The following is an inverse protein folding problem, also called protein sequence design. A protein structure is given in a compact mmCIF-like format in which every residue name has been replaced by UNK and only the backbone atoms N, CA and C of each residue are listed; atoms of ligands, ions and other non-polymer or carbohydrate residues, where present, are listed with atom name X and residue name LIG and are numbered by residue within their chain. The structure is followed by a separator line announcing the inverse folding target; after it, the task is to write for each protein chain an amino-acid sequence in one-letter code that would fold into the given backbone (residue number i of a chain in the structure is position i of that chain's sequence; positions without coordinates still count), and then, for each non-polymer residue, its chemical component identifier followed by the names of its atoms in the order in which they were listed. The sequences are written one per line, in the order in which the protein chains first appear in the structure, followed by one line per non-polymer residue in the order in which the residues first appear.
data_IF_006317258116
#
_entry.id   IF_006317258116
#
_cell.length_a   1.000
_cell.length_b   1.000
_cell.length_c   1.000
_cell.angle_alpha   90.00
_cell.angle_beta   90.00
_cell.angle_gamma   90.00
#
_symmetry.space_group_name_H-M   'P 1'
#
loop_
_entity.id
_entity.type
_entity.pdbx_description
1 polymer ?
#
# COMPACT_ATOMS: atom_id res chain seq x y z
N UNK A 1 -14.04 -27.14 29.78
CA UNK A 1 -12.80 -27.97 28.74
C UNK A 1 -13.11 -27.80 27.26
N UNK A 2 -12.04 -27.08 26.88
CA UNK A 2 -11.92 -26.18 25.80
C UNK A 2 -11.52 -27.99 25.07
N UNK A 3 -12.86 -28.41 24.17
CA UNK A 3 -12.54 -29.19 23.05
C UNK A 3 -12.19 -28.40 21.73
N UNK A 4 -10.81 -29.12 21.88
CA UNK A 4 -9.96 -28.98 20.26
C UNK A 4 -10.51 -29.73 19.35
N UNK A 5 -10.78 -29.40 18.33
CA UNK A 5 -11.76 -29.72 17.25
C UNK A 5 -10.90 -30.90 16.75
N UNK A 6 -11.47 -32.36 16.92
CA UNK A 6 -11.38 -33.70 16.52
C UNK A 6 -11.44 -33.34 15.29
N UNK A 7 -9.51 -33.24 14.43
CA UNK A 7 -9.26 -33.13 13.03
C UNK A 7 -9.66 -34.61 12.42
N UNK A 8 -10.32 -34.16 11.86
CA UNK A 8 -11.41 -35.79 10.49
C UNK A 8 -10.93 -34.89 9.23
N UNK A 9 -10.65 -33.81 9.51
CA UNK A 9 -10.31 -33.57 7.92
C UNK A 9 -9.18 -33.50 7.81
N UNK A 10 -8.88 -34.13 6.71
CA UNK A 10 -7.27 -34.74 6.08
C UNK A 10 -6.49 -33.48 5.89
N UNK A 11 -5.50 -33.15 6.30
CA UNK A 11 -4.45 -32.34 6.15
C UNK A 11 -4.23 -32.02 4.58
N UNK A 12 -4.13 -30.57 4.79
CA UNK A 12 -4.41 -29.36 3.38
C UNK A 12 -2.90 -29.72 2.91
N UNK A 13 -2.69 -30.05 1.69
CA UNK A 13 -1.48 -30.16 0.69
C UNK A 13 -0.90 -31.80 0.49
N UNK A 14 -1.76 -32.71 1.11
CA UNK A 14 -1.43 -34.02 0.76
C UNK A 14 -1.91 -34.93 -0.50
N UNK A 15 -2.91 -34.27 -1.16
CA UNK A 15 -3.18 -34.78 -2.41
C UNK A 15 -3.70 -33.69 -3.22
N UNK A 16 -3.77 -33.87 -4.20
CA UNK A 16 -4.85 -32.57 -5.35
C UNK A 16 -6.35 -32.65 -4.96
N UNK A 17 -6.81 -33.76 -4.27
CA UNK A 17 -8.36 -33.41 -3.71
C UNK A 17 -8.20 -32.80 -2.75
N UNK A 18 -7.38 -31.94 -2.27
CA UNK A 18 -7.23 -31.33 -0.90
C UNK A 18 -5.48 -30.42 -0.87
N UNK A 19 -5.63 -29.71 -1.95
CA UNK A 19 -4.45 -28.67 -2.13
C UNK A 19 -4.39 -27.57 -1.25
N UNK A 20 -2.99 -27.15 -0.68
CA UNK A 20 -3.02 -25.84 -0.47
C UNK A 20 -3.67 -24.69 -0.76
N UNK A 21 -4.45 -23.90 -0.39
CA UNK A 21 -5.09 -22.73 -0.72
C UNK A 21 -4.41 -21.59 -0.45
N UNK A 22 -3.99 -20.66 -1.57
CA UNK A 22 -3.40 -19.43 -0.64
C UNK A 22 -4.37 -18.23 -0.84
N UNK A 23 -5.22 -18.36 -0.14
CA UNK A 23 -6.12 -17.13 -0.05
C UNK A 23 -5.33 -16.05 0.15
N UNK A 24 -6.26 -15.05 -0.98
CA UNK A 24 -5.94 -13.77 -1.31
C UNK A 24 -4.97 -13.50 -1.87
N UNK A 25 -4.39 -14.20 -2.48
CA UNK A 25 -2.66 -14.41 -2.96
C UNK A 25 -3.08 -14.40 -4.62
N UNK A 26 -2.42 -13.51 -5.68
CA UNK A 26 -2.59 -14.22 -7.15
C UNK A 26 -1.45 -15.13 -7.51
N UNK A 27 -2.13 -15.75 -8.34
CA UNK A 27 -1.07 -16.46 -9.34
C UNK A 27 0.37 -15.91 -10.00
N UNK A 28 0.35 -14.82 -9.79
CA UNK A 28 1.34 -13.59 -10.30
C UNK A 28 2.14 -13.21 -9.30
N UNK A 29 1.74 -12.86 -7.89
CA UNK A 29 2.58 -12.90 -6.50
C UNK A 29 3.22 -14.43 -5.98
N UNK A 30 2.34 -15.28 -6.23
CA UNK A 30 2.90 -16.60 -5.65
C UNK A 30 4.38 -16.97 -7.00
N UNK A 31 3.85 -16.73 -8.40
CA UNK A 31 5.07 -16.99 -9.36
C UNK A 31 6.20 -16.22 -9.25
N UNK A 32 6.10 -14.59 -8.55
CA UNK A 32 6.99 -13.65 -8.10
C UNK A 32 8.28 -14.65 -7.12
N UNK A 33 7.50 -15.30 -6.06
CA UNK A 33 8.26 -15.61 -4.85
C UNK A 33 8.68 -17.16 -5.57
N UNK A 34 8.13 -17.88 -5.85
CA UNK A 34 9.25 -18.83 -6.72
C UNK A 34 10.62 -18.86 -7.37
N UNK A 35 9.88 -17.46 -8.07
CA UNK A 35 11.47 -17.20 -9.27
C UNK A 35 12.42 -16.93 -8.10
N UNK A 36 12.68 -16.62 -7.03
CA UNK A 36 13.39 -16.04 -6.45
C UNK A 36 14.06 -17.31 -5.42
N UNK A 37 12.64 -17.86 -4.81
CA UNK A 37 13.00 -18.99 -3.65
C UNK A 37 14.06 -20.07 -4.57
N UNK A 38 13.50 -20.82 -6.05
CA UNK A 38 14.18 -21.48 -6.73
C UNK A 38 15.11 -20.82 -7.46
N UNK A 39 15.58 -19.87 -7.76
CA UNK A 39 16.52 -19.12 -8.26
C UNK A 39 18.05 -19.48 -6.64
N UNK A 40 18.95 -19.68 -6.96
CA UNK A 40 20.23 -20.00 -6.23
C UNK A 40 20.37 -18.68 -5.65
N UNK A 41 20.27 -18.86 -4.06
CA UNK A 41 20.16 -17.35 -3.19
C UNK A 41 22.01 -16.77 -3.19
N UNK A 42 22.91 -17.24 -3.71
CA UNK A 42 23.82 -16.86 -3.75
C UNK A 42 24.16 -16.79 -4.86
N UNK A 43 23.62 -16.53 -6.27
CA UNK A 43 23.91 -16.20 -7.86
C UNK A 43 23.32 -14.61 -7.68
N UNK A 44 21.78 -14.51 -7.22
CA UNK A 44 21.43 -13.41 -7.50
C UNK A 44 21.50 -12.02 -6.25
N UNK A 45 23.10 -11.47 -7.22
CA UNK A 45 23.69 -10.36 -6.68
C UNK A 45 22.56 -9.23 -6.53
N UNK A 46 22.24 -8.29 -4.91
CA UNK A 46 21.02 -7.61 -5.10
C UNK A 46 21.45 -6.23 -6.04
N UNK A 47 22.54 -6.26 -6.54
CA UNK A 47 22.79 -5.38 -7.13
C UNK A 47 22.26 -5.33 -9.11
N UNK A 48 22.23 -7.10 -9.02
CA UNK A 48 21.99 -7.71 -10.64
C UNK A 48 20.63 -7.19 -10.84
N UNK A 49 19.70 -7.34 -10.05
CA UNK A 49 18.05 -7.30 -10.34
C UNK A 49 17.67 -5.83 -10.54
N UNK A 50 17.00 -5.24 -11.79
CA UNK A 50 16.75 -4.27 -12.32
C UNK A 50 15.51 -3.63 -11.74
N UNK A 51 15.72 -2.38 -11.83
CA UNK A 51 14.25 -1.72 -11.27
C UNK A 51 12.96 -1.52 -11.36
N UNK A 52 13.25 -2.25 -12.91
CA UNK A 52 11.81 -2.82 -13.64
C UNK A 52 11.41 -4.22 -12.57
N UNK A 53 12.22 -4.58 -12.12
CA UNK A 53 11.50 -5.74 -11.06
C UNK A 53 11.15 -5.11 -9.80
N UNK A 54 10.87 -4.22 -9.49
CA UNK A 54 10.68 -3.49 -8.41
C UNK A 54 9.14 -3.91 -7.90
N UNK A 55 8.26 -4.05 -8.91
CA UNK A 55 6.74 -4.53 -8.69
C UNK A 55 6.57 -6.02 -7.93
N UNK A 56 7.67 -6.99 -8.36
CA UNK A 56 7.86 -8.46 -7.89
C UNK A 56 8.49 -8.28 -6.59
N UNK A 57 9.66 -7.48 -6.39
CA UNK A 57 10.01 -7.53 -4.80
C UNK A 57 8.84 -7.02 -4.20
N UNK A 58 7.85 -5.77 -4.41
CA UNK A 58 6.22 -5.77 -3.59
C UNK A 58 5.91 -6.66 -3.00
N UNK A 59 5.87 -7.71 -4.24
CA UNK A 59 4.90 -8.86 -3.89
C UNK A 59 5.41 -10.04 -3.22
N UNK A 60 7.05 -9.87 -3.78
CA UNK A 60 8.17 -10.94 -2.36
C UNK A 60 7.59 -10.82 -1.15
N UNK A 61 8.09 -9.11 -0.87
CA UNK A 61 8.14 -8.50 0.60
C UNK A 61 6.49 -8.73 0.96
N UNK A 62 5.51 -8.87 0.36
CA UNK A 62 4.31 -9.02 0.94
C UNK A 62 3.84 -10.50 1.55
N UNK A 63 3.73 -11.05 0.77
CA UNK A 63 3.99 -12.68 0.64
C UNK A 63 4.84 -12.82 1.50
N UNK A 64 5.97 -12.88 1.67
CA UNK A 64 7.12 -13.47 2.47
C UNK A 64 6.95 -12.89 3.74
N UNK A 65 6.37 -11.62 4.04
CA UNK A 65 5.38 -11.09 5.35
C UNK A 65 4.24 -12.09 5.86
N UNK A 66 3.53 -12.45 5.31
CA UNK A 66 2.33 -12.84 4.88
C UNK A 66 2.69 -14.59 5.91
N UNK A 67 2.92 -14.97 5.20
CA UNK A 67 3.70 -16.65 5.57
C UNK A 67 4.74 -16.59 6.05
N UNK A 68 5.47 -15.64 7.13
CA UNK A 68 6.82 -15.81 8.10
C UNK A 68 7.80 -16.19 7.36
N UNK A 69 8.11 -15.48 6.33
CA UNK A 69 9.37 -16.02 5.36
C UNK A 69 10.54 -15.05 5.85
N UNK A 70 10.82 -14.72 7.16
CA UNK A 70 11.77 -14.07 7.21
C UNK A 70 12.83 -13.37 6.53
N UNK A 71 13.71 -14.38 6.27
CA UNK A 71 15.17 -14.66 5.21
C UNK A 71 14.29 -13.86 3.49
N UNK A 72 13.57 -13.93 3.28
CA UNK A 72 13.14 -13.52 1.66
C UNK A 72 12.15 -12.42 2.18
N UNK A 73 11.75 -11.68 2.99
CA UNK A 73 11.17 -10.71 3.61
C UNK A 73 12.46 -9.49 3.67
N UNK A 74 13.03 -9.82 4.58
CA UNK A 74 13.93 -8.76 4.13
C UNK A 74 15.27 -8.81 3.61
N UNK A 75 15.26 -9.71 2.47
CA UNK A 75 16.11 -9.82 1.08
C UNK A 75 15.47 -9.03 0.56
N UNK A 76 14.05 -8.78 0.43
CA UNK A 76 12.93 -8.35 -0.53
C UNK A 76 13.18 -6.93 -0.22
N UNK A 77 13.15 -6.38 0.96
CA UNK A 77 12.94 -4.72 1.66
C UNK A 77 14.51 -4.43 1.37
N UNK A 78 15.59 -5.58 1.47
CA UNK A 78 17.04 -5.14 0.53
C UNK A 78 16.81 -4.30 -0.73
N UNK A 79 16.54 -5.02 -1.55
CA UNK A 79 16.81 -4.95 -2.64
C UNK A 79 15.64 -3.54 -3.70
N UNK A 80 14.46 -3.30 -2.63
CA UNK A 80 13.40 -2.29 -2.77
C UNK A 80 14.29 -1.48 -2.11
N UNK A 81 14.65 -1.35 -0.53
CA UNK A 81 15.45 -0.01 -0.94
C UNK A 81 17.11 0.38 -1.29
N UNK A 82 17.54 -0.57 -1.95
CA UNK A 82 18.72 0.26 -2.62
C UNK A 82 17.69 0.80 -4.25
N UNK A 83 16.66 -0.02 -4.63
CA UNK A 83 15.91 -0.01 -5.88
C UNK A 83 15.65 1.56 -5.49
N UNK A 84 14.29 1.97 -4.57
CA UNK A 84 14.13 3.16 -4.02
C UNK A 84 15.31 4.12 -4.07
N UNK A 85 16.76 4.09 -4.15
CA UNK A 85 17.47 5.23 -4.04
C UNK A 85 17.80 5.31 -5.18
N UNK A 86 17.24 4.66 -5.97
CA UNK A 86 17.31 5.10 -7.98
C UNK A 86 15.82 5.63 -8.58
N UNK A 87 15.43 6.27 -7.35
CA UNK A 87 13.76 6.97 -7.41
C UNK A 87 13.15 7.84 -9.33
N UNK A 88 14.49 7.92 -9.76
CA UNK A 88 14.07 8.68 -10.88
C UNK A 88 13.19 7.94 -12.21
N UNK A 89 13.09 7.00 -11.79
CA UNK A 89 12.35 6.11 -12.94
C UNK A 89 10.91 5.10 -12.56
N UNK A 90 10.85 5.52 -11.00
CA UNK A 90 9.97 4.75 -9.63
C UNK A 90 8.31 4.80 -10.99
N UNK A 91 7.77 4.46 -11.52
CA UNK A 91 6.14 4.87 -12.26
C UNK A 91 5.88 5.16 -10.86
N UNK A 92 4.67 6.02 -11.20
CA UNK A 92 3.90 6.54 -9.90
C UNK A 92 2.90 5.56 -9.67
N UNK A 93 2.57 5.00 -9.95
CA UNK A 93 1.63 3.56 -9.72
C UNK A 93 1.85 2.45 -8.96
N UNK A 94 3.48 2.78 -8.64
CA UNK A 94 4.04 1.95 -7.47
C UNK A 94 3.66 2.69 -6.02
N UNK A 95 4.32 4.11 -6.07
CA UNK A 95 4.69 5.08 -4.83
C UNK A 95 3.48 4.31 -3.60
N UNK A 96 2.02 4.50 -3.90
CA UNK A 96 1.42 3.84 -2.99
C UNK A 96 1.72 2.69 -1.79
N UNK A 97 1.52 1.12 -2.74
CA UNK A 97 1.67 0.03 -2.88
C UNK A 97 2.82 0.00 -1.94
N UNK A 98 4.41 0.94 -2.35
CA UNK A 98 5.94 0.48 -1.96
C UNK A 98 5.58 1.29 -0.19
N UNK A 99 4.94 2.41 -0.16
CA UNK A 99 5.02 2.84 1.05
C UNK A 99 3.90 2.60 1.64
N UNK A 100 2.96 1.82 1.60
CA UNK A 100 2.43 0.75 2.11
C UNK A 100 2.69 -0.09 2.80
N UNK A 101 3.52 -0.96 2.08
CA UNK A 101 4.60 -1.75 2.71
C UNK A 101 5.42 -1.59 3.48
N UNK A 102 6.03 -1.06 2.98
CA UNK A 102 7.46 -0.03 4.16
C UNK A 102 7.02 0.12 5.43
N UNK A 103 5.48 0.81 5.64
CA UNK A 103 4.65 1.07 6.96
C UNK A 103 4.38 -0.11 7.68
N UNK A 104 3.91 -1.18 6.73
CA UNK A 104 3.55 -2.47 7.14
C UNK A 104 5.01 -3.18 7.62
N UNK A 105 6.02 -2.93 6.92
CA UNK A 105 6.88 -3.54 7.31
C UNK A 105 8.05 -2.87 8.05
N UNK A 106 7.67 -1.75 8.91
CA UNK A 106 8.53 -1.19 9.32
C UNK A 106 9.93 -0.44 8.88
N UNK A 107 10.23 -0.75 8.09
CA UNK A 107 11.50 -0.68 7.15
C UNK A 107 11.88 0.63 7.24
N UNK A 108 13.05 0.73 7.57
CA UNK A 108 14.19 1.87 7.28
C UNK A 108 13.47 3.83 7.27
N UNK A 109 13.42 4.11 8.11
CA UNK A 109 12.56 5.82 8.14
C UNK A 109 13.50 6.23 7.25
N UNK A 110 14.80 6.53 7.00
CA UNK A 110 15.18 6.79 5.97
C UNK A 110 14.13 6.76 4.35
N UNK A 111 14.13 5.39 3.98
CA UNK A 111 13.05 4.97 2.87
C UNK A 111 12.25 5.37 2.47
N UNK A 112 11.29 5.62 3.57
CA UNK A 112 9.90 6.23 3.60
C UNK A 112 9.66 7.54 3.59
N UNK A 113 10.68 8.31 4.09
CA UNK A 113 10.97 9.72 4.05
C UNK A 113 11.15 10.08 2.60
N UNK A 114 12.28 9.00 1.96
CA UNK A 114 12.52 9.53 0.57
C UNK A 114 11.13 9.13 -0.74
N UNK A 115 10.59 8.05 -0.01
CA UNK A 115 9.60 7.66 -0.95
C UNK A 115 8.33 8.52 -0.82
N UNK A 116 8.10 9.13 0.36
CA UNK A 116 7.34 10.33 0.37
C UNK A 116 7.64 11.47 -0.22
N UNK A 117 8.90 12.27 -0.07
CA UNK A 117 9.61 13.29 -0.97
C UNK A 117 9.22 13.21 -2.55
N UNK A 118 9.91 11.89 -3.06
CA UNK A 118 9.00 11.85 -4.75
C UNK A 118 7.81 12.21 -4.50
N UNK A 119 7.22 11.17 -3.96
CA UNK A 119 5.31 10.71 -3.62
C UNK A 119 4.86 12.68 -4.14
N UNK A 120 5.77 13.66 -2.99
CA UNK A 120 5.41 14.83 -3.07
C UNK A 120 5.29 15.77 -3.99
N UNK A 121 6.86 15.38 -5.06
CA UNK A 121 7.44 16.09 -5.70
C UNK A 121 6.71 15.50 -7.18
N UNK A 122 6.11 14.32 -7.06
CA UNK A 122 5.29 14.12 -8.67
C UNK A 122 3.59 14.64 -8.38
N UNK A 123 3.46 14.80 -7.30
CA UNK A 123 2.15 15.46 -6.74
C UNK A 123 2.14 16.85 -7.16
N UNK A 124 2.90 17.56 -6.88
CA UNK A 124 3.45 18.80 -6.78
C UNK A 124 2.95 18.98 -8.47
N UNK A 125 4.18 18.24 -9.33
CA UNK A 125 4.01 18.21 -10.84
C UNK A 125 2.76 18.04 -11.29
N UNK A 126 1.84 17.80 -10.88
CA UNK A 126 0.54 17.35 -11.51
C UNK A 126 0.51 16.36 -11.96
N UNK A 127 1.19 15.09 -12.23
CA UNK A 127 1.02 14.01 -12.56
C UNK A 127 0.54 12.97 -11.70
N UNK A 128 0.27 12.94 -10.66
CA UNK A 128 -1.14 11.73 -10.19
C UNK A 128 -2.16 12.68 -9.20
N UNK A 129 -3.17 11.92 -8.92
CA UNK A 129 -4.25 12.26 -8.35
C UNK A 129 -3.83 11.71 -6.88
N UNK A 130 -4.62 12.67 -5.94
CA UNK A 130 -4.57 12.27 -4.87
C UNK A 130 -5.31 11.10 -3.94
N UNK A 131 -5.77 11.00 -5.17
CA UNK A 131 -7.30 9.82 -4.65
C UNK A 131 -6.99 8.66 -4.18
N UNK A 132 -6.11 8.03 -4.56
CA UNK A 132 -5.37 6.71 -3.75
C UNK A 132 -5.09 6.94 -2.91
N UNK A 133 -4.24 8.06 -2.25
CA UNK A 133 -3.98 8.31 -1.11
C UNK A 133 -5.21 7.98 0.03
N UNK A 134 -5.70 9.21 -0.43
CA UNK A 134 -7.23 9.27 0.75
C UNK A 134 -7.74 8.18 0.26
N UNK A 135 -8.30 6.97 -0.19
CA UNK A 135 -8.72 5.57 -0.23
C UNK A 135 -8.20 5.08 0.78
N UNK A 136 -6.25 4.84 0.63
CA UNK A 136 -5.33 3.58 1.43
C UNK A 136 -5.81 4.84 3.22
N UNK A 137 -6.22 5.97 3.08
CA UNK A 137 -5.80 6.71 4.54
C UNK A 137 -7.04 6.02 5.14
N UNK A 138 -8.41 6.36 3.91
CA UNK A 138 -10.08 5.45 4.65
C UNK A 138 -9.88 4.45 5.16
N UNK A 139 -8.62 3.24 4.15
CA UNK A 139 -9.33 2.22 5.01
C UNK A 139 -8.60 1.66 6.34
N UNK A 140 -8.59 2.61 6.96
CA UNK A 140 -8.17 3.11 8.74
C UNK A 140 -6.83 2.94 8.72
N UNK A 141 -5.49 2.72 8.08
CA UNK A 141 -4.02 2.34 8.09
C UNK A 141 -3.81 3.57 9.01
N UNK A 142 -4.14 3.83 10.47
CA UNK A 142 -3.35 4.91 11.40
C UNK A 142 -1.84 5.45 10.75
N UNK A 143 -0.88 4.85 10.09
CA UNK A 143 0.30 5.05 9.70
C UNK A 143 0.49 5.84 8.66
N UNK A 144 -0.55 6.18 7.93
CA UNK A 144 -0.43 7.05 6.85
C UNK A 144 -0.65 8.57 7.01
N UNK A 145 -0.56 9.01 8.24
CA UNK A 145 -0.85 10.63 8.92
C UNK A 145 -0.02 10.83 8.07
N UNK A 146 1.38 10.87 8.49
CA UNK A 146 2.31 11.62 7.70
C UNK A 146 2.56 12.16 6.62
N UNK A 147 2.29 10.51 5.70
CA UNK A 147 2.38 10.91 4.21
C UNK A 147 1.13 11.70 3.52
N UNK A 148 -0.29 11.62 4.52
CA UNK A 148 -1.24 12.26 3.86
C UNK A 148 -0.89 13.29 4.44
N UNK A 149 -0.77 13.93 5.30
CA UNK A 149 -0.20 15.58 6.19
C UNK A 149 0.28 16.05 4.52
N UNK A 150 1.71 15.83 4.20
CA UNK A 150 2.19 16.50 3.31
C UNK A 150 1.82 16.58 2.09
N UNK A 151 1.06 15.46 1.36
CA UNK A 151 0.31 15.27 0.04
C UNK A 151 -0.55 16.76 0.50
N UNK A 152 -1.83 16.62 1.33
CA UNK A 152 -2.58 17.45 1.55
C UNK A 152 -1.94 19.15 1.55
N UNK A 153 -0.85 19.37 2.03
CA UNK A 153 -0.26 20.85 2.43
C UNK A 153 -0.14 21.30 1.16
N UNK A 154 0.15 20.25 0.02
CA UNK A 154 0.78 20.37 -1.16
C UNK A 154 -0.98 20.97 -1.76
N UNK A 155 -1.71 20.54 -1.93
CA UNK A 155 -3.28 20.76 -2.54
C UNK A 155 -3.65 22.20 -1.67
N UNK A 156 -3.62 22.15 -0.32
CA UNK A 156 -4.23 23.69 0.03
C UNK A 156 -3.17 24.36 -0.66
N UNK A 157 -2.10 24.32 -0.57
CA UNK A 157 -1.03 25.59 -1.73
C UNK A 157 -1.40 25.68 -3.21
N UNK A 158 -1.93 24.96 -3.75
CA UNK A 158 -2.70 24.90 -4.78
C UNK A 158 -3.38 25.71 -5.02
N UNK A 159 -4.98 25.50 -3.80
CA UNK A 159 -5.90 25.79 -3.78
C UNK A 159 -5.71 27.46 -3.47
N UNK A 160 -4.79 27.97 -2.61
CA UNK A 160 -4.41 29.42 -2.60
C UNK A 160 -4.05 29.67 -3.44
N UNK A 161 -3.27 29.09 -4.57
CA UNK A 161 -2.87 29.92 -5.77
C UNK A 161 -3.66 29.57 -7.09
N UNK A 162 -5.06 29.36 -6.93
CA UNK A 162 -6.20 29.57 -7.68
C UNK A 162 -6.37 28.38 -8.42
N UNK A 163 -5.64 27.18 -8.46
CA UNK A 163 -5.58 26.26 -8.92
C UNK A 163 -7.43 25.28 -8.95
N UNK A 164 -8.22 25.47 -9.48
CA UNK A 164 -9.67 25.06 -9.75
C UNK A 164 -9.84 23.80 -9.78
N UNK A 165 -9.24 22.89 -10.20
CA UNK A 165 -9.01 21.71 -9.74
C UNK A 165 -9.61 20.56 -9.02
N UNK A 166 -9.13 20.73 -7.85
CA UNK A 166 -9.38 20.24 -6.55
C UNK A 166 -10.87 20.17 -6.27
N UNK A 167 -11.39 21.17 -5.86
CA UNK A 167 -12.82 21.43 -5.72
C UNK A 167 -13.48 20.13 -6.71
N UNK A 168 -13.73 20.30 -8.23
CA UNK A 168 -14.66 19.87 -8.92
C UNK A 168 -13.98 18.39 -8.97
N UNK A 169 -12.92 17.92 -8.87
CA UNK A 169 -12.48 16.45 -8.40
C UNK A 169 -13.05 15.74 -7.22
N UNK A 170 -12.76 16.47 -5.89
CA UNK A 170 -13.34 15.80 -5.41
C UNK A 170 -14.62 15.90 -4.47
N UNK A 171 -15.17 16.93 -5.10
CA UNK A 171 -16.86 16.51 -4.85
C UNK A 171 -17.52 15.77 -5.85
N UNK A 172 -17.20 16.06 -7.00
CA UNK A 172 -17.09 14.47 -8.51
C UNK A 172 -16.98 13.10 -7.47
N UNK A 173 -16.20 13.14 -6.70
CA UNK A 173 -15.94 11.57 -6.36
C UNK A 173 -15.98 11.58 -4.89
N UNK A 174 -17.18 12.32 -4.23
CA UNK A 174 -17.58 11.73 -2.98
C UNK A 174 -16.71 11.64 -1.53
N UNK A 175 -15.96 12.84 -1.90
CA UNK A 175 -14.78 13.18 -0.76
C UNK A 175 -15.35 13.95 -0.03
N UNK A 176 -16.63 13.50 1.18
CA UNK A 176 -16.83 15.02 1.98
C UNK A 176 -15.90 15.68 2.61
N UNK A 177 -16.60 17.35 2.97
CA UNK A 177 -16.21 18.01 3.45
C UNK A 177 -15.89 17.63 4.90
N UNK A 178 -16.75 16.50 5.44
CA UNK A 178 -16.06 15.85 6.82
C UNK A 178 -14.73 15.45 6.66
N UNK A 179 -13.83 15.06 5.98
CA UNK A 179 -12.58 15.25 5.93
C UNK A 179 -11.40 15.73 6.31
N UNK A 180 -11.57 17.47 6.29
CA UNK A 180 -11.20 18.69 6.28
C UNK A 180 -11.74 19.01 7.77
N UNK A 181 -12.63 18.51 8.24
CA UNK A 181 -12.79 18.96 9.46
C UNK A 181 -12.57 17.88 10.79
N UNK A 182 -12.44 16.43 10.11
CA UNK A 182 -11.95 15.15 11.09
C UNK A 182 -10.41 15.89 11.14
N UNK A 183 -9.59 16.36 10.37
CA UNK A 183 -8.08 16.66 10.75
C UNK A 183 -7.66 17.79 11.66
N UNK A 184 -8.62 18.70 11.32
CA UNK A 184 -8.88 19.96 12.27
C UNK A 184 -9.22 19.19 13.83
N UNK A 185 -10.15 18.47 14.05
CA UNK A 185 -10.32 18.42 15.14
C UNK A 185 -9.80 16.95 16.30
N UNK A 186 -9.14 16.19 15.56
CA UNK A 186 -8.54 15.28 15.95
C UNK A 186 -9.07 13.87 16.73
N UNK A 187 -10.25 13.89 16.67
CA UNK A 187 -11.41 13.16 17.18
C UNK A 187 -11.34 11.26 16.67
N UNK A 188 -10.96 10.48 17.41
CA UNK A 188 -11.76 8.89 16.72
C UNK A 188 -12.75 9.10 16.59
N UNK A 189 -13.68 8.15 15.23
CA UNK A 189 -15.06 8.22 15.07
C UNK A 189 -15.70 6.64 16.06
N UNK A 190 -16.51 7.14 16.34
CA UNK A 190 -18.15 6.42 17.15
C UNK A 190 -18.56 6.66 15.75
N UNK A 191 -19.05 5.67 14.82
CA UNK A 191 -19.67 5.31 13.55
C UNK A 191 -21.29 4.81 14.54
N UNK A 192 -22.16 5.92 14.28
CA UNK A 192 -23.50 6.36 14.87
C UNK A 192 -23.95 6.11 13.52
N UNK A 193 -24.62 5.47 12.47
CA UNK A 193 -26.24 5.67 11.63
C UNK A 193 -26.77 6.64 11.20
N UNK A 194 -25.95 7.04 9.97
CA UNK A 194 -26.41 8.28 8.83
C UNK A 194 -27.95 7.08 8.30
N UNK A 195 -28.17 7.30 8.62
CA UNK A 195 -29.83 7.00 7.58
C UNK A 195 -29.23 7.79 6.68
N UNK A 196 -29.73 6.97 5.25
CA UNK A 196 -30.01 7.87 4.60
C UNK A 196 -31.45 8.60 4.36
N UNK A 197 -31.81 9.67 4.15
CA UNK A 197 -33.10 10.28 3.85
C UNK A 197 -33.18 10.13 2.20
N UNK A 198 -34.46 9.70 1.61
CA UNK A 198 -34.46 9.98 -0.42
C UNK A 198 -34.72 11.11 -0.30
N UNK A 199 -34.15 11.57 -1.67
CA UNK A 199 -34.47 12.74 -1.94
C UNK A 199 -35.57 12.45 -2.65
N UNK A 200 -36.52 13.75 -2.88
CA UNK A 200 -38.06 14.07 -3.43
C UNK A 200 -37.54 14.72 -4.69
N UNK A 201 -38.12 13.68 -6.04
CA UNK A 201 -38.14 13.73 -7.20
C UNK A 201 -39.19 14.64 -7.70
N UNK A 202 -39.03 15.28 -8.70
CA UNK A 202 -39.95 16.82 -9.30
C UNK A 202 -41.05 16.36 -9.51
#
# INVERSE_FOLDING_TARGET
MFELPSGDDSPEGLSDELPIVLEGETAEDFRAVLKYIYAPPIQVQIESIPAAALPEMISVARFSHKYAMDHWKSWALEVIGLRVTSLDLLPTEYLQPLYSLLILLEHGPSTRARILERWCDVVEKNNLSIIPVLAAADAGEAFYREGLVAVYCIEIRRWEKGASTFTQTLIRNGVSQIYFQRMHSGQPSHVADARVEPIPHP
#
